data_IF_214821724698
#
_entry.id   IF_214821724698
#
_cell.length_a   1.000
_cell.length_b   1.000
_cell.length_c   1.000
_cell.angle_alpha   90.00
_cell.angle_beta   90.00
_cell.angle_gamma   90.00
#
_symmetry.space_group_name_H-M   'P 1'
#
loop_
_entity.id
_entity.type
_entity.pdbx_description
1 polymer ?
#
# COMPACT_ATOMS: atom_id res chain seq x y z
N UNK A 1 -12.89 1.14 -24.86
CA UNK A 1 -12.96 1.20 -23.46
C UNK A 1 -14.67 0.68 -22.49
N UNK A 2 -15.30 0.20 -23.46
CA UNK A 2 -16.11 -0.94 -22.67
C UNK A 2 -15.79 -2.41 -22.07
N UNK A 3 -14.31 -2.64 -22.74
CA UNK A 3 -13.58 -3.72 -22.33
C UNK A 3 -13.19 -3.64 -21.39
N UNK A 4 -13.13 -2.52 -19.91
CA UNK A 4 -12.54 -2.48 -18.90
C UNK A 4 -14.01 -2.97 -17.89
N UNK A 5 -15.41 -2.53 -18.43
CA UNK A 5 -16.59 -3.08 -18.05
C UNK A 5 -16.99 -4.69 -18.20
N UNK A 6 -16.48 -4.95 -19.90
CA UNK A 6 -16.90 -6.01 -20.21
C UNK A 6 -16.32 -7.66 -19.24
N UNK A 7 -15.22 -6.99 -19.04
CA UNK A 7 -14.28 -8.16 -17.63
C UNK A 7 -14.68 -7.72 -16.22
N UNK A 8 -16.09 -8.18 -16.16
CA UNK A 8 -16.68 -8.20 -14.34
C UNK A 8 -17.80 -9.04 -14.78
N UNK A 9 -17.56 -9.22 -13.10
CA UNK A 9 -18.68 -10.37 -12.38
C UNK A 9 -19.58 -9.56 -11.67
N UNK A 10 -20.83 -10.19 -11.36
CA UNK A 10 -21.70 -9.91 -11.06
C UNK A 10 -22.34 -10.80 -9.65
N UNK A 11 -21.95 -9.90 -8.50
CA UNK A 11 -21.99 -10.38 -7.11
C UNK A 11 -23.68 -10.09 -6.75
N UNK A 12 -23.80 -10.59 -5.45
CA UNK A 12 -25.18 -10.50 -5.00
C UNK A 12 -25.49 -8.87 -4.78
N UNK A 13 -27.02 -8.60 -4.84
CA UNK A 13 -27.33 -7.21 -5.22
C UNK A 13 -26.79 -6.33 -6.29
N UNK A 14 -27.02 -6.57 -7.18
CA UNK A 14 -26.10 -6.12 -8.72
C UNK A 14 -25.11 -5.45 -8.49
N UNK A 15 -24.12 -5.98 -7.81
CA UNK A 15 -22.67 -5.28 -7.24
C UNK A 15 -21.91 -6.14 -8.26
N UNK A 16 -20.71 -5.63 -8.85
CA UNK A 16 -19.93 -5.60 -9.64
C UNK A 16 -18.33 -6.24 -9.12
N UNK A 17 -17.81 -6.57 -9.79
CA UNK A 17 -16.33 -7.25 -9.41
C UNK A 17 -15.84 -7.29 -10.53
N UNK A 18 -14.65 -6.43 -11.09
CA UNK A 18 -14.18 -6.59 -12.30
C UNK A 18 -12.54 -7.08 -12.15
N UNK A 19 -12.61 -8.42 -12.94
CA UNK A 19 -12.20 -9.45 -13.05
C UNK A 19 -10.55 -8.99 -12.89
N UNK A 20 -9.12 -10.30 -12.61
CA UNK A 20 -7.83 -9.70 -12.53
C UNK A 20 -7.63 -10.05 -13.62
N UNK A 21 -8.11 -11.14 -14.36
CA UNK A 21 -7.84 -11.35 -15.83
C UNK A 21 -8.82 -12.33 -16.51
N UNK A 22 -8.53 -12.43 -17.74
CA UNK A 22 -9.61 -13.50 -18.73
C UNK A 22 -9.70 -14.61 -18.46
N UNK A 23 -8.45 -15.65 -17.55
CA UNK A 23 -8.58 -16.73 -17.09
C UNK A 23 -9.78 -16.84 -15.66
N UNK A 24 -9.62 -15.85 -15.20
CA UNK A 24 -10.98 -15.93 -14.23
C UNK A 24 -12.70 -16.22 -14.88
N UNK A 25 -12.29 -15.96 -16.48
CA UNK A 25 -13.80 -16.41 -16.58
C UNK A 25 -14.53 -17.61 -16.99
N UNK A 26 -13.28 -18.68 -16.59
CA UNK A 26 -13.29 -20.49 -17.03
C UNK A 26 -12.53 -20.73 -15.62
N UNK A 27 -13.10 -21.93 -15.23
CA UNK A 27 -11.86 -22.73 -13.80
C UNK A 27 -11.44 -23.70 -14.89
N UNK A 28 -11.91 -24.24 -15.77
CA UNK A 28 -10.82 -24.65 -16.83
C UNK A 28 -9.48 -24.07 -16.73
N UNK A 29 -9.52 -23.28 -17.40
CA UNK A 29 -8.68 -22.07 -18.03
C UNK A 29 -7.83 -22.29 -16.44
N UNK A 30 -8.47 -21.28 -15.36
CA UNK A 30 -7.97 -20.90 -13.92
C UNK A 30 -6.71 -22.08 -13.19
N UNK A 31 -7.71 -23.08 -13.49
CA UNK A 31 -7.31 -24.49 -12.59
C UNK A 31 -5.75 -24.61 -13.43
N UNK A 32 -5.61 -24.84 -14.40
CA UNK A 32 -4.36 -25.34 -15.61
C UNK A 32 -3.41 -23.89 -14.95
N UNK A 33 -3.19 -22.87 -14.51
CA UNK A 33 -1.97 -21.67 -14.13
C UNK A 33 -2.80 -21.55 -12.67
N UNK A 34 -3.11 -21.51 -11.86
CA UNK A 34 -3.51 -21.19 -10.53
C UNK A 34 -4.47 -22.62 -9.98
N UNK A 35 -3.67 -23.12 -8.22
CA UNK A 35 -4.54 -23.82 -7.45
C UNK A 35 -5.40 -22.97 -6.26
N UNK A 36 -6.21 -22.51 -7.64
CA UNK A 36 -7.86 -22.13 -7.04
C UNK A 36 -8.27 -22.86 -6.56
N UNK A 37 -9.44 -22.71 -5.24
CA UNK A 37 -10.65 -23.19 -4.98
C UNK A 37 -11.97 -22.61 -5.68
N UNK A 38 -12.95 -23.24 -6.17
CA UNK A 38 -14.64 -22.93 -6.58
C UNK A 38 -14.92 -22.51 -5.31
N UNK A 39 -15.94 -21.38 -5.28
CA UNK A 39 -16.80 -20.46 -3.97
C UNK A 39 -17.42 -19.55 -4.99
N UNK A 40 -18.63 -19.64 -4.20
CA UNK A 40 -19.39 -18.59 -4.97
C UNK A 40 -19.86 -17.49 -3.72
N UNK A 41 -19.00 -17.56 -2.88
CA UNK A 41 -18.69 -16.20 -1.41
C UNK A 41 -19.04 -15.49 -2.12
N UNK A 42 -20.11 -14.19 -1.70
CA UNK A 42 -20.51 -12.65 -2.28
C UNK A 42 -21.07 -12.87 -3.21
N UNK A 43 -21.48 -13.98 -4.20
CA UNK A 43 -22.39 -14.08 -5.02
C UNK A 43 -21.81 -14.27 -6.35
N UNK A 44 -20.27 -14.00 -6.29
CA UNK A 44 -19.19 -14.08 -7.33
C UNK A 44 -19.34 -15.76 -7.77
N UNK A 45 -18.86 -15.53 -9.51
CA UNK A 45 -18.74 -16.99 -10.21
C UNK A 45 -17.70 -17.67 -9.85
N UNK A 46 -17.40 -19.15 -9.71
CA UNK A 46 -16.73 -19.90 -8.84
C UNK A 46 -15.27 -19.54 -9.50
N UNK A 47 -15.31 -19.12 -10.87
CA UNK A 47 -13.45 -18.73 -11.34
C UNK A 47 -13.10 -17.50 -10.74
N UNK A 48 -14.03 -16.31 -10.45
CA UNK A 48 -13.44 -15.03 -9.66
C UNK A 48 -12.61 -15.18 -8.75
N UNK A 49 -11.71 -14.69 -8.76
CA UNK A 49 -10.62 -14.80 -7.32
C UNK A 49 -10.95 -13.99 -6.06
N UNK A 50 -11.73 -13.04 -6.44
CA UNK A 50 -11.65 -11.75 -5.99
C UNK A 50 -10.13 -11.05 -5.69
N UNK A 51 -9.38 -11.09 -6.76
CA UNK A 51 -8.41 -9.93 -6.74
C UNK A 51 -8.42 -8.91 -6.35
N UNK A 52 -7.90 -8.30 -5.45
CA UNK A 52 -8.00 -6.58 -4.96
C UNK A 52 -7.42 -5.67 -5.92
N UNK A 53 -5.95 -5.62 -6.34
CA UNK A 53 -5.31 -4.76 -6.51
C UNK A 53 -5.86 -4.44 -8.25
N UNK A 54 -6.37 -5.21 -8.97
CA UNK A 54 -6.75 -5.00 -10.51
C UNK A 54 -8.14 -4.49 -9.88
N UNK A 55 -8.87 -5.02 -9.23
CA UNK A 55 -10.47 -4.25 -8.85
C UNK A 55 -10.53 -2.82 -8.44
N UNK A 56 -9.37 -2.66 -8.10
CA UNK A 56 -8.81 -1.35 -7.33
C UNK A 56 -8.41 -0.18 -8.40
N UNK A 57 -7.38 -0.93 -9.25
CA UNK A 57 -6.87 -0.47 -10.45
C UNK A 57 -7.80 0.04 -11.37
N UNK A 58 -9.06 -0.91 -11.61
CA UNK A 58 -9.93 -0.72 -12.54
C UNK A 58 -11.09 0.39 -11.70
N UNK A 59 -11.41 0.48 -10.49
CA UNK A 59 -12.18 1.63 -10.14
C UNK A 59 -11.28 3.07 -10.17
N UNK A 60 -9.81 2.63 -9.88
CA UNK A 60 -9.45 4.15 -9.66
C UNK A 60 -9.34 4.71 -11.55
N UNK A 61 -8.92 3.87 -12.56
CA UNK A 61 -9.01 4.19 -14.01
C UNK A 61 -10.88 4.91 -14.33
N UNK A 62 -12.07 4.39 -13.50
CA UNK A 62 -13.19 4.17 -13.50
C UNK A 62 -13.42 5.74 -13.21
N UNK A 63 -13.33 6.12 -11.83
CA UNK A 63 -13.43 7.56 -11.41
C UNK A 63 -12.17 8.60 -12.41
N UNK A 64 -11.72 8.45 -13.24
CA UNK A 64 -10.63 9.20 -13.66
C UNK A 64 -12.16 9.27 -14.80
N UNK A 65 -11.79 8.34 -15.72
CA UNK A 65 -12.52 8.32 -16.71
C UNK A 65 -13.93 8.80 -16.78
N UNK A 66 -14.67 9.02 -15.86
CA UNK A 66 -16.01 9.42 -15.48
C UNK A 66 -15.76 11.27 -15.67
N UNK A 67 -14.45 12.23 -15.29
CA UNK A 67 -14.46 13.34 -15.55
C UNK A 67 -14.38 13.61 -16.83
N UNK A 68 -14.65 12.51 -17.99
CA UNK A 68 -14.36 12.84 -19.20
C UNK A 68 -16.13 12.33 -19.93
N UNK A 69 -16.93 11.61 -19.27
CA UNK A 69 -18.12 11.00 -19.49
C UNK A 69 -19.36 11.85 -19.43
N UNK A 70 -20.13 12.44 -20.24
CA UNK A 70 -21.12 13.27 -20.02
C UNK A 70 -22.02 12.11 -19.55
N UNK A 71 -22.35 10.97 -19.64
CA UNK A 71 -23.34 9.89 -19.37
C UNK A 71 -23.65 8.91 -18.31
N UNK A 72 -22.68 9.59 -17.10
CA UNK A 72 -22.54 8.75 -15.82
C UNK A 72 -22.33 7.63 -16.21
N UNK A 73 -22.19 6.64 -17.03
CA UNK A 73 -21.60 5.26 -17.13
C UNK A 73 -20.78 4.93 -16.30
N UNK A 74 -19.85 5.68 -16.25
CA UNK A 74 -18.26 5.12 -15.73
C UNK A 74 -18.88 5.52 -14.03
N UNK A 75 -19.47 6.48 -13.38
CA UNK A 75 -19.54 6.61 -11.97
C UNK A 75 -20.81 5.15 -11.63
N UNK A 76 -21.70 4.76 -12.90
CA UNK A 76 -22.87 3.74 -12.08
C UNK A 76 -21.41 3.12 -11.66
N UNK A 77 -20.79 2.31 -12.95
CA UNK A 77 -20.53 1.18 -12.69
C UNK A 77 -18.90 1.29 -11.33
N UNK A 78 -18.53 2.68 -11.34
CA UNK A 78 -17.97 2.59 -10.15
C UNK A 78 -18.40 2.57 -8.91
N UNK A 79 -19.82 3.00 -8.37
CA UNK A 79 -20.34 2.83 -7.04
C UNK A 79 -20.68 1.20 -7.41
N UNK A 80 -21.04 0.47 -8.36
CA UNK A 80 -21.48 -0.64 -8.46
C UNK A 80 -19.90 -1.85 -7.75
N UNK A 81 -18.92 -1.12 -8.11
CA UNK A 81 -18.19 -1.80 -7.59
C UNK A 81 -17.17 -1.08 -6.24
N UNK A 82 -17.47 0.15 -5.73
CA UNK A 82 -17.01 0.32 -4.97
C UNK A 82 -17.89 -0.45 -3.74
N UNK A 83 -19.14 -0.56 -3.73
CA UNK A 83 -19.95 -1.60 -2.91
C UNK A 83 -19.22 -2.36 -3.24
N UNK A 84 -18.99 -3.19 -4.10
CA UNK A 84 -18.55 -4.57 -3.84
C UNK A 84 -17.53 -4.51 -3.21
N UNK A 85 -16.31 -3.90 -3.01
CA UNK A 85 -14.99 -4.11 -2.45
C UNK A 85 -15.61 -3.72 -1.02
N UNK A 86 -16.66 -2.65 -0.49
CA UNK A 86 -16.49 -2.63 0.83
C UNK A 86 -16.81 -3.84 1.34
N UNK A 87 -18.19 -4.61 0.58
CA UNK A 87 -18.78 -5.59 1.17
C UNK A 87 -17.25 -6.36 1.65
N UNK A 88 -16.69 -6.74 0.45
CA UNK A 88 -15.42 -7.94 0.54
C UNK A 88 -14.30 -7.73 1.45
N UNK A 89 -14.02 -6.37 1.87
CA UNK A 89 -13.08 -5.75 3.02
C UNK A 89 -13.63 -5.64 4.05
N UNK A 90 -15.02 -5.63 4.29
CA UNK A 90 -15.66 -5.39 5.61
C UNK A 90 -15.64 -6.99 6.21
N UNK A 91 -15.98 -7.45 5.50
CA UNK A 91 -16.67 -9.13 5.92
C UNK A 91 -15.52 -9.85 6.73
N UNK A 92 -15.80 -9.93 7.50
CA UNK A 92 -15.30 -10.91 8.97
C UNK A 92 -15.72 -11.57 9.85
N UNK A 93 -16.49 -12.98 9.18
CA UNK A 93 -16.94 -14.66 9.54
C UNK A 93 -15.58 -14.86 10.47
N UNK A 94 -15.75 -15.17 11.65
CA UNK A 94 -14.91 -16.12 12.48
C UNK A 94 -13.57 -15.44 12.69
N UNK A 95 -13.72 -14.10 13.36
CA UNK A 95 -12.72 -13.10 13.28
C UNK A 95 -11.56 -14.00 14.53
N UNK A 96 -12.43 -14.85 15.65
CA UNK A 96 -11.58 -15.58 16.61
C UNK A 96 -10.74 -16.36 16.15
N UNK A 97 -11.55 -17.20 14.86
CA UNK A 97 -10.62 -18.30 14.48
C UNK A 97 -9.48 -17.82 13.67
N UNK A 98 -9.53 -16.88 12.59
CA UNK A 98 -8.51 -16.25 11.98
C UNK A 98 -7.61 -15.46 13.00
N UNK A 99 -8.11 -14.91 14.06
CA UNK A 99 -6.95 -14.39 15.08
C UNK A 99 -6.29 -15.57 15.72
N UNK A 100 -6.67 -16.72 16.03
CA UNK A 100 -5.91 -17.57 16.85
C UNK A 100 -4.52 -18.22 15.40
N UNK A 101 -5.33 -18.59 14.31
CA UNK A 101 -4.60 -18.90 13.03
C UNK A 101 -3.01 -17.97 12.96
N UNK A 102 -3.28 -16.40 12.91
CA UNK A 102 -2.76 -15.41 12.54
C UNK A 102 -1.30 -14.91 14.13
N UNK A 103 -2.36 -15.09 14.97
CA UNK A 103 -1.29 -14.52 16.65
C UNK A 103 -0.20 -15.36 16.56
N UNK A 104 0.36 -16.43 16.24
CA UNK A 104 1.40 -17.06 16.34
C UNK A 104 2.42 -16.41 15.26
N UNK A 105 1.86 -16.75 14.44
CA UNK A 105 2.86 -15.72 12.68
C UNK A 105 3.19 -14.30 13.78
N UNK A 106 2.41 -13.18 13.89
CA UNK A 106 2.53 -12.30 13.83
C UNK A 106 3.33 -12.31 15.45
N UNK A 107 3.53 -12.90 16.31
CA UNK A 107 4.24 -13.54 17.21
C UNK A 107 5.85 -13.63 17.11
N UNK A 108 5.93 -14.54 16.34
CA UNK A 108 6.99 -15.03 15.92
C UNK A 108 8.08 -14.22 14.73
N UNK A 109 7.21 -13.62 13.95
CA UNK A 109 7.44 -12.25 12.82
C UNK A 109 7.84 -11.31 13.86
N UNK A 110 7.43 -10.74 15.18
CA UNK A 110 8.35 -9.25 15.74
C UNK A 110 9.81 -9.96 16.57
N UNK A 111 9.34 -11.39 16.83
CA UNK A 111 10.70 -11.76 17.68
C UNK A 111 11.90 -11.88 16.29
N UNK A 112 11.65 -12.50 15.03
CA UNK A 112 12.63 -12.28 14.29
C UNK A 112 13.26 -10.84 13.74
N UNK A 113 12.14 -9.64 13.70
CA UNK A 113 12.45 -8.51 13.41
C UNK A 113 13.13 -7.44 14.41
N UNK A 114 13.28 -8.32 15.74
CA UNK A 114 13.83 -7.40 16.72
C UNK A 114 15.07 -7.86 17.40
N UNK A 115 15.22 -9.28 17.12
CA UNK A 115 16.25 -10.46 17.95
C UNK A 115 17.11 -11.31 16.79
N UNK A 116 16.96 -10.84 15.30
CA UNK A 116 17.35 -11.58 14.53
C UNK A 116 17.36 -13.12 14.33
N UNK A 117 16.21 -13.75 15.99
CA UNK A 117 16.09 -15.19 16.23
C UNK A 117 15.84 -16.38 15.42
N UNK A 118 17.14 -17.23 15.06
CA UNK A 118 17.33 -18.32 14.06
C UNK A 118 15.93 -19.25 14.09
N UNK A 119 15.65 -19.63 15.74
CA UNK A 119 14.86 -20.49 16.06
C UNK A 119 13.47 -19.68 15.72
N UNK A 120 13.13 -18.31 15.95
CA UNK A 120 12.14 -17.67 15.72
C UNK A 120 11.81 -17.92 14.16
N UNK A 121 12.63 -17.44 13.22
CA UNK A 121 13.05 -18.13 11.90
C UNK A 121 12.37 -19.16 11.60
N UNK A 122 13.21 -20.21 11.80
CA UNK A 122 12.53 -21.48 11.58
C UNK A 122 11.52 -21.56 12.34
N UNK A 123 10.79 -21.37 12.98
CA UNK A 123 9.10 -21.63 13.78
C UNK A 123 8.42 -20.82 12.71
N UNK A 124 8.73 -19.66 12.45
CA UNK A 124 7.76 -18.81 11.75
C UNK A 124 7.66 -19.33 10.22
N UNK A 125 8.83 -20.31 9.44
CA UNK A 125 8.55 -20.91 8.58
C UNK A 125 7.46 -22.12 8.24
N UNK A 126 7.99 -23.08 9.51
CA UNK A 126 6.75 -23.82 9.86
C UNK A 126 5.51 -23.83 9.95
N UNK A 127 5.23 -22.44 10.98
CA UNK A 127 4.08 -22.25 10.87
C UNK A 127 3.65 -21.61 10.11
N UNK A 128 4.17 -20.61 8.91
CA UNK A 128 3.57 -20.65 7.97
C UNK A 128 2.95 -20.83 6.96
N UNK A 129 3.87 -22.72 6.91
CA UNK A 129 3.95 -23.84 5.81
C UNK A 129 2.16 -24.69 6.30
N UNK A 130 2.10 -24.58 7.91
CA UNK A 130 0.79 -25.06 8.39
C UNK A 130 0.03 -24.62 8.26
N UNK A 131 -0.23 -22.57 7.91
CA UNK A 131 -1.13 -22.44 7.65
C UNK A 131 -1.39 -22.19 6.20
N UNK A 132 -0.94 -21.94 5.32
CA UNK A 132 -0.71 -22.40 4.16
C UNK A 132 -1.69 -23.04 3.54
N UNK A 133 -0.93 -24.55 3.79
CA UNK A 133 -1.18 -26.25 3.82
C UNK A 133 -2.69 -26.32 4.32
N UNK A 134 -3.11 -25.97 5.30
CA UNK A 134 -4.11 -26.85 6.42
C UNK A 134 -5.04 -25.84 6.90
N UNK A 135 -4.59 -24.81 6.97
CA UNK A 135 -5.94 -23.87 7.65
C UNK A 135 -5.89 -22.95 6.88
N UNK A 136 -5.30 -22.09 6.20
CA UNK A 136 -5.96 -20.96 5.07
C UNK A 136 -7.21 -21.47 4.15
N UNK A 137 -6.71 -22.80 3.31
CA UNK A 137 -7.75 -23.45 2.27
C UNK A 137 -8.95 -23.28 3.13
N UNK A 138 -8.93 -24.27 4.44
CA UNK A 138 -10.44 -24.37 5.16
C UNK A 138 -11.12 -22.99 5.54
N UNK A 139 -10.10 -22.31 6.00
CA UNK A 139 -10.60 -21.08 7.11
C UNK A 139 -11.35 -20.07 5.62
N UNK A 140 -10.86 -20.16 4.67
CA UNK A 140 -11.41 -19.35 3.54
C UNK A 140 -12.74 -19.71 2.80
N UNK A 141 -12.60 -21.16 2.66
CA UNK A 141 -14.02 -22.10 2.16
C UNK A 141 -15.40 -21.87 3.12
N UNK A 142 -14.97 -21.98 3.67
CA UNK A 142 -16.13 -21.82 5.45
C UNK A 142 -16.52 -20.24 5.64
N UNK A 143 -15.54 -19.54 5.52
CA UNK A 143 -15.65 -18.18 6.20
C UNK A 143 -14.68 -17.25 5.27
N UNK A 144 -15.31 -16.77 4.27
CA UNK A 144 -14.69 -16.21 3.65
C UNK A 144 -14.11 -14.92 4.03
N UNK A 145 -13.51 -14.46 3.69
CA UNK A 145 -13.08 -13.07 3.92
C UNK A 145 -11.34 -12.66 3.65
N UNK A 146 -10.98 -11.63 3.04
CA UNK A 146 -9.67 -11.32 2.70
C UNK A 146 -8.55 -10.41 3.35
N UNK A 147 -9.85 -9.67 4.20
CA UNK A 147 -8.89 -8.64 5.44
C UNK A 147 -8.75 -9.52 6.72
N UNK A 148 -7.94 -10.04 7.27
CA UNK A 148 -7.45 -10.80 8.43
C UNK A 148 -7.51 -9.64 9.80
N UNK A 149 -7.92 -10.39 11.11
CA UNK A 149 -8.32 -9.63 12.11
C UNK A 149 -7.47 -8.97 12.43
N UNK A 150 -5.78 -8.86 12.57
CA UNK A 150 -4.75 -8.34 12.76
C UNK A 150 -3.94 -7.15 11.93
N UNK A 151 -5.03 -6.95 11.12
CA UNK A 151 -4.82 -6.02 9.48
C UNK A 151 -4.11 -6.84 8.23
N UNK A 152 -3.54 -7.56 8.00
CA UNK A 152 -2.91 -8.44 7.11
C UNK A 152 -3.81 -8.52 6.18
N UNK A 153 -3.90 -8.14 4.80
CA UNK A 153 -5.00 -8.35 3.54
C UNK A 153 -4.28 -9.71 2.61
N UNK A 154 -4.75 -10.35 2.27
CA UNK A 154 -4.25 -11.35 1.46
C UNK A 154 -4.88 -10.79 -0.33
N UNK A 155 -4.03 -11.11 -1.32
CA UNK A 155 -3.95 -10.61 -2.93
C UNK A 155 -5.25 -11.33 -3.11
N UNK A 156 -6.28 -12.12 -2.71
CA UNK A 156 -7.45 -12.74 -3.52
C UNK A 156 -8.05 -13.78 -2.81
N UNK A 157 -9.52 -14.40 -2.72
CA UNK A 157 -10.56 -15.09 -1.38
C UNK A 157 -10.03 -16.28 -2.08
N UNK A 158 -9.64 -17.23 -3.28
CA UNK A 158 -9.69 -18.36 -3.82
C UNK A 158 -8.46 -18.75 -3.94
N UNK A 159 -6.85 -18.19 -3.82
CA UNK A 159 -5.82 -19.02 -3.58
C UNK A 159 -5.76 -19.38 -2.07
N UNK A 160 -5.10 -20.56 -2.11
CA UNK A 160 -4.92 -21.23 -1.04
C UNK A 160 -2.94 -20.27 -0.26
N UNK A 161 -2.90 -19.48 -1.14
CA UNK A 161 -1.43 -19.12 -0.85
C UNK A 161 -1.55 -17.63 0.02
N UNK A 162 -0.61 -17.57 0.72
CA UNK A 162 -0.27 -16.51 1.28
C UNK A 162 0.90 -15.72 0.97
N UNK A 163 0.49 -14.62 0.23
CA UNK A 163 1.27 -13.75 -0.47
C UNK A 163 1.33 -12.07 0.69
N UNK A 164 2.85 -12.47 1.00
CA UNK A 164 3.01 -10.72 2.01
C UNK A 164 3.28 -9.59 0.91
N UNK A 165 4.08 -9.42 0.10
CA UNK A 165 4.22 -8.78 -0.77
C UNK A 165 2.76 -8.05 -1.64
N UNK A 166 1.86 -9.10 -1.75
CA UNK A 166 0.21 -8.53 -1.88
C UNK A 166 -0.21 -7.30 -0.98
N UNK A 167 0.29 -7.69 0.12
CA UNK A 167 -0.09 -6.96 1.35
C UNK A 167 -0.02 -5.17 1.21
N UNK A 168 1.20 -5.15 0.66
CA UNK A 168 1.63 -3.64 0.63
C UNK A 168 1.33 -3.34 -0.70
N UNK A 169 0.94 -4.37 -1.95
CA UNK A 169 0.62 -3.24 -3.20
C UNK A 169 -0.97 -3.30 -2.71
N UNK A 170 -1.67 -3.71 -1.78
CA UNK A 170 -3.10 -3.60 -1.62
C UNK A 170 -3.04 -2.48 -0.68
N UNK A 171 -2.25 -2.03 0.10
CA UNK A 171 -2.53 -1.08 1.05
C UNK A 171 -1.79 0.30 -0.03
N UNK A 172 -1.03 0.17 -1.03
CA UNK A 172 -0.69 1.59 -1.78
C UNK A 172 -1.61 1.89 -2.97
N UNK A 173 -2.63 0.19 -3.29
CA UNK A 173 -3.64 0.80 -4.07
C UNK A 173 -5.04 1.34 -3.33
N UNK A 174 -5.13 0.86 -2.19
CA UNK A 174 -6.12 1.44 -1.38
C UNK A 174 -5.90 2.85 -0.65
N UNK A 175 -4.92 3.28 -0.47
CA UNK A 175 -4.43 4.75 -0.76
C UNK A 175 -4.81 5.43 -1.95
N UNK A 176 -4.18 5.30 -3.10
CA UNK A 176 -4.36 5.87 -4.41
C UNK A 176 -6.36 5.97 -4.31
N UNK A 177 -6.56 4.54 -4.07
CA UNK A 177 -8.51 4.94 -4.14
C UNK A 177 -9.01 6.02 -3.21
N UNK A 178 -8.68 5.87 -1.43
CA UNK A 178 -8.98 6.54 -0.90
C UNK A 178 -8.37 7.98 -1.09
N UNK A 179 -7.54 8.31 -1.70
CA UNK A 179 -7.15 9.76 -2.54
C UNK A 179 -8.36 10.51 -3.41
N UNK A 180 -8.83 9.97 -3.30
CA UNK A 180 -10.03 10.42 -4.78
C UNK A 180 -11.36 9.87 -3.83
N UNK A 181 -11.38 9.47 -3.07
CA UNK A 181 -13.04 8.37 -2.96
C UNK A 181 -12.99 9.37 -0.71
N UNK A 182 -11.86 9.46 -0.59
CA UNK A 182 -11.94 10.22 1.22
C UNK A 182 -12.85 9.35 2.21
N UNK A 183 -13.46 7.91 1.62
CA UNK A 183 -14.28 7.06 2.43
C UNK A 183 -13.74 6.74 3.52
N UNK A 184 -14.46 7.02 4.84
CA UNK A 184 -14.16 6.52 6.02
C UNK A 184 -13.86 4.93 6.48
N UNK A 185 -14.69 4.15 5.60
CA UNK A 185 -14.43 2.80 5.95
C UNK A 185 -12.93 2.32 5.24
N UNK A 186 -12.80 2.78 4.19
CA UNK A 186 -11.41 2.79 3.56
C UNK A 186 -10.22 2.86 4.27
N UNK A 187 -10.37 4.53 4.98
CA UNK A 187 -9.53 4.72 5.78
C UNK A 187 -9.45 4.11 7.16
N UNK A 188 -10.39 3.18 7.56
CA UNK A 188 -10.41 2.09 9.05
C UNK A 188 -9.45 1.13 8.55
N UNK A 189 -10.05 0.50 7.59
CA UNK A 189 -8.86 -0.56 6.76
C UNK A 189 -7.01 -0.05 6.50
N UNK A 190 -7.39 0.94 5.73
CA UNK A 190 -5.68 1.41 5.56
C UNK A 190 -4.87 1.85 6.93
N UNK A 191 -5.47 2.46 7.99
CA UNK A 191 -4.69 2.59 9.05
C UNK A 191 -4.36 1.57 9.80
N UNK A 192 -5.29 0.50 10.25
CA UNK A 192 -5.16 -1.12 10.53
C UNK A 192 -4.20 -1.80 9.47
N UNK A 193 -4.13 -1.69 8.62
CA UNK A 193 -3.36 -2.48 7.79
C UNK A 193 -1.86 -1.92 7.37
N UNK A 194 -1.31 -0.76 7.75
CA UNK A 194 -0.31 0.33 8.13
C UNK A 194 0.34 -0.38 9.47
N UNK A 195 -0.50 -0.24 10.39
CA UNK A 195 -0.33 -0.49 11.86
C UNK A 195 0.36 -1.92 12.00
N UNK A 196 -0.56 -2.17 11.13
CA UNK A 196 -0.19 -4.12 11.25
C UNK A 196 1.55 -4.10 10.34
N UNK A 197 1.84 -3.81 9.21
CA UNK A 197 3.16 -3.74 8.65
C UNK A 197 4.34 -2.95 9.63
N UNK A 198 4.21 -1.98 10.13
CA UNK A 198 4.85 -1.55 10.74
C UNK A 198 4.83 -1.52 12.53
N UNK A 199 4.21 -2.09 12.88
CA UNK A 199 4.24 -3.37 14.36
C UNK A 199 4.75 -4.26 14.58
N UNK A 200 4.65 -4.83 13.04
CA UNK A 200 5.75 -6.13 13.23
C UNK A 200 6.89 -6.12 13.02
N UNK A 201 7.03 -5.27 11.77
CA UNK A 201 8.33 -5.24 11.10
C UNK A 201 8.20 -5.65 9.77
N UNK A 202 6.70 -6.52 9.45
CA UNK A 202 6.47 -7.05 8.36
C UNK A 202 7.57 -6.69 7.05
N UNK A 203 7.51 -5.58 6.73
CA UNK A 203 8.19 -4.53 5.24
C UNK A 203 9.94 -5.35 5.18
N UNK A 204 10.44 -5.42 6.45
CA UNK A 204 11.76 -6.02 6.24
C UNK A 204 12.18 -7.13 6.60
N UNK A 205 11.14 -7.69 7.35
CA UNK A 205 11.31 -9.59 7.22
C UNK A 205 10.96 -9.92 5.79
N UNK A 206 10.32 -9.45 5.03
CA UNK A 206 10.04 -10.01 3.71
C UNK A 206 10.59 -9.36 2.80
N UNK A 207 11.27 -7.94 2.68
CA UNK A 207 12.48 -7.85 1.90
C UNK A 207 13.69 -8.52 2.18
N UNK A 208 13.96 -9.68 2.66
CA UNK A 208 15.14 -10.45 2.70
C UNK A 208 14.72 -11.35 1.98
N UNK A 209 13.57 -11.77 1.69
CA UNK A 209 13.46 -13.22 0.37
C UNK A 209 12.55 -12.20 -0.79
N UNK A 210 12.21 -11.16 -0.79
CA UNK A 210 11.41 -10.53 -2.08
C UNK A 210 11.43 -9.02 -1.78
N UNK A 211 12.96 -8.85 -2.72
CA UNK A 211 13.37 -7.51 -2.39
C UNK A 211 12.00 -6.24 -2.96
N UNK A 212 11.21 -6.57 -3.90
CA UNK A 212 9.90 -6.40 -4.53
C UNK A 212 9.19 -5.35 -3.21
N UNK A 213 9.45 -6.00 -1.66
CA UNK A 213 8.43 -5.27 -0.38
C UNK A 213 9.17 -3.97 -0.22
N UNK A 214 10.47 -3.49 -1.09
CA UNK A 214 10.62 -2.13 -1.10
C UNK A 214 9.67 -1.43 -1.42
N UNK A 215 8.17 -1.71 -2.52
CA UNK A 215 7.63 -0.87 -2.10
C UNK A 215 6.75 -0.70 -1.45
N UNK A 216 6.90 -0.83 -0.12
CA UNK A 216 6.41 -0.53 0.83
C UNK A 216 6.83 1.02 1.48
N UNK A 217 8.08 1.53 0.72
CA UNK A 217 8.06 2.91 1.08
C UNK A 217 7.37 3.88 0.54
N UNK A 218 6.76 3.30 -0.79
CA UNK A 218 5.42 4.09 -1.63
C UNK A 218 4.37 4.42 -1.01
N UNK A 219 4.11 3.25 0.22
CA UNK A 219 3.23 3.24 1.11
C UNK A 219 3.32 3.93 2.05
N UNK A 220 4.02 4.08 2.42
CA UNK A 220 4.80 5.09 3.75
C UNK A 220 4.84 6.76 3.51
N UNK A 221 4.88 6.71 2.01
CA UNK A 221 5.31 8.21 1.50
C UNK A 221 3.98 8.70 1.41
N UNK A 222 3.19 7.92 0.82
CA UNK A 222 1.23 8.27 0.58
C UNK A 222 0.69 8.53 1.96
N UNK A 223 0.65 7.36 2.97
CA UNK A 223 0.14 7.14 3.97
C UNK A 223 0.36 8.83 4.88
N UNK A 224 1.82 9.04 4.55
CA UNK A 224 2.36 10.23 5.75
C UNK A 224 1.97 11.23 4.98
N UNK A 225 1.62 11.26 3.62
CA UNK A 225 1.23 12.28 2.75
C UNK A 225 -0.36 13.05 3.00
N UNK A 226 -0.80 11.95 2.94
CA UNK A 226 -2.38 11.91 3.27
C UNK A 226 -3.08 11.74 4.58
N UNK A 227 -2.72 10.77 5.28
CA UNK A 227 -3.20 9.99 6.46
C UNK A 227 -2.45 10.57 7.85
N UNK A 228 -1.20 10.41 7.60
CA UNK A 228 -0.97 10.62 9.12
C UNK A 228 0.97 10.92 9.39
N UNK A 229 1.04 11.93 9.51
CA UNK A 229 2.72 12.61 9.40
C UNK A 229 3.47 11.71 10.48
N UNK A 230 2.97 11.18 11.53
CA UNK A 230 3.82 10.45 12.17
C UNK A 230 4.79 9.47 12.05
N UNK A 231 4.36 9.09 10.82
CA UNK A 231 5.13 7.79 10.19
C UNK A 231 6.58 8.19 9.65
N UNK A 232 6.36 9.29 8.91
CA UNK A 232 7.39 9.76 7.99
C UNK A 232 9.16 9.15 8.93
N UNK A 233 8.87 9.53 10.13
CA UNK A 233 10.14 8.71 10.86
C UNK A 233 10.90 7.58 10.41
N UNK A 234 9.81 6.69 10.31
CA UNK A 234 10.26 5.15 9.10
C UNK A 234 10.61 5.28 8.05
N UNK A 235 10.45 6.33 7.27
CA UNK A 235 10.86 6.30 5.82
C UNK A 235 12.71 6.30 5.72
N UNK A 236 13.51 7.10 6.26
CA UNK A 236 14.84 7.28 6.07
C UNK A 236 15.31 6.07 7.34
N UNK A 237 14.46 5.12 7.99
CA UNK A 237 14.99 3.85 8.33
C UNK A 237 14.34 2.92 7.40
N UNK A 238 13.59 2.89 7.11
CA UNK A 238 13.48 1.62 5.74
C UNK A 238 14.56 1.91 4.24
N UNK A 239 14.82 3.01 4.30
CA UNK A 239 15.46 3.17 3.54
C UNK A 239 17.16 3.01 3.19
N UNK A 240 17.44 3.39 4.08
CA UNK A 240 18.52 3.26 4.66
C UNK A 240 19.07 1.68 4.84
N UNK A 241 18.09 1.00 5.24
CA UNK A 241 18.24 -0.82 5.27
C UNK A 241 18.12 -1.06 3.98
N UNK A 242 17.17 -0.37 3.29
CA UNK A 242 16.93 -0.92 1.97
C UNK A 242 18.42 -0.78 0.59
N UNK A 243 18.68 0.39 1.07
CA UNK A 243 20.14 1.07 0.38
C UNK A 243 20.94 -0.24 1.55
N UNK A 244 21.77 -0.49 2.20
CA UNK A 244 22.14 -1.48 2.78
C UNK A 244 22.30 -2.92 2.35
N UNK A 245 21.25 -3.42 1.56
CA UNK A 245 21.22 -4.08 0.35
C UNK A 245 21.67 -3.92 -0.83
N UNK A 246 21.86 -2.98 -1.39
CA UNK A 246 21.93 -2.44 -2.22
C UNK A 246 21.17 -2.63 -3.49
N UNK A 247 19.91 -2.18 -3.42
CA UNK A 247 18.39 -2.54 -3.79
C UNK A 247 18.25 -0.68 -4.08
N UNK A 248 17.81 -0.90 -5.56
CA UNK A 248 17.68 0.75 -6.03
C UNK A 248 16.10 0.86 -5.47
N UNK A 249 15.51 2.53 -5.60
CA UNK A 249 14.66 2.95 -5.23
C UNK A 249 13.79 2.08 -6.12
N UNK A 250 11.96 2.25 -5.48
CA UNK A 250 11.06 1.58 -6.35
C UNK A 250 10.60 3.07 -7.72
N UNK A 251 10.76 2.72 -8.46
CA UNK A 251 10.54 3.14 -9.94
C UNK A 251 8.98 4.32 -9.53
N UNK A 252 8.12 3.59 -8.98
CA UNK A 252 7.04 4.18 -8.86
C UNK A 252 7.08 5.20 -8.25
N UNK A 253 7.98 5.34 -6.70
CA UNK A 253 7.94 6.24 -5.95
C UNK A 253 8.82 7.65 -6.44
N UNK A 254 9.04 7.74 -7.63
CA UNK A 254 10.06 8.60 -8.40
C UNK A 254 9.61 8.79 -10.01
N UNK A 255 8.57 7.94 -10.35
CA UNK A 255 7.69 8.28 -11.58
C UNK A 255 5.80 8.38 -11.49
N UNK A 256 5.46 7.53 -10.48
CA UNK A 256 4.09 7.09 -10.63
C UNK A 256 3.09 8.73 -10.22
N UNK A 257 2.50 9.54 -10.91
CA UNK A 257 1.60 10.16 -10.69
C UNK A 257 0.43 10.00 -9.93
N UNK A 258 0.24 8.67 -9.09
CA UNK A 258 -1.09 8.65 -8.27
C UNK A 258 0.57 8.71 -7.02
N UNK A 259 1.64 8.40 -6.82
CA UNK A 259 2.62 8.23 -5.59
C UNK A 259 3.04 9.70 -5.47
N UNK A 260 3.88 10.03 -6.61
CA UNK A 260 4.57 10.88 -6.81
C UNK A 260 3.99 12.12 -7.73
N UNK A 261 4.36 13.40 -6.76
CA UNK A 261 3.98 14.89 -7.64
C UNK A 261 5.20 15.37 -8.68
N UNK A 262 5.30 14.57 -9.93
CA UNK A 262 6.03 14.86 -10.98
C UNK A 262 6.16 16.20 -11.63
N UNK A 263 5.22 16.98 -11.21
CA UNK A 263 5.17 18.35 -11.72
C UNK A 263 5.48 19.75 -10.95
N UNK A 264 5.94 18.94 -9.96
CA UNK A 264 6.72 19.72 -8.66
C UNK A 264 8.17 20.04 -8.66
N UNK A 265 8.71 20.60 -9.44
CA UNK A 265 10.46 20.63 -10.32
C UNK A 265 11.14 21.37 -8.76
N UNK A 266 11.07 20.50 -7.70
CA UNK A 266 12.08 20.54 -6.33
C UNK A 266 13.04 19.84 -6.69
N UNK A 267 14.35 20.60 -6.71
CA UNK A 267 16.06 20.14 -6.88
C UNK A 267 16.60 20.38 -5.83
N UNK A 268 17.87 19.65 -4.86
CA UNK A 268 18.56 20.02 -4.44
C UNK A 268 19.86 19.65 -5.21
N UNK A 269 21.13 20.49 -4.66
CA UNK A 269 22.55 19.80 -5.38
C UNK A 269 23.03 19.18 -4.66
N UNK A 270 22.63 18.74 -3.42
CA UNK A 270 23.50 17.45 -2.82
C UNK A 270 22.71 15.83 -3.36
N UNK A 271 23.72 14.79 -3.67
CA UNK A 271 23.53 13.29 -3.94
C UNK A 271 22.91 12.77 -3.16
N UNK A 272 23.72 13.25 -1.82
CA UNK A 272 22.80 12.26 -0.35
C UNK A 272 21.94 11.99 -0.06
N UNK A 273 20.84 13.24 -0.87
CA UNK A 273 19.58 13.32 -0.34
C UNK A 273 18.69 13.16 -1.25
N UNK A 274 17.76 12.57 -0.78
CA UNK A 274 16.55 12.10 -1.24
C UNK A 274 15.60 12.50 -1.69
N UNK A 275 15.02 13.31 -2.73
CA UNK A 275 14.20 14.11 -2.60
C UNK A 275 12.62 13.28 -3.08
N UNK A 276 11.64 12.93 -2.09
CA UNK A 276 10.20 12.65 -2.12
C UNK A 276 8.89 13.60 -2.20
N UNK A 277 8.50 13.30 -2.88
CA UNK A 277 7.32 14.35 -3.48
C UNK A 277 6.01 13.05 -3.31
N UNK A 278 5.17 13.54 -2.03
CA UNK A 278 4.07 12.91 -2.77
C UNK A 278 2.58 13.37 -3.41
N UNK A 279 2.06 12.63 -4.03
CA UNK A 279 1.13 13.15 -5.01
C UNK A 279 0.00 13.32 -4.71
N UNK A 280 -0.47 12.83 -3.30
CA UNK A 280 -1.15 13.86 -2.69
C UNK A 280 -0.99 13.96 -1.22
N UNK A 281 -1.31 15.61 -0.82
CA UNK A 281 -1.15 16.03 0.92
C UNK A 281 -1.62 17.69 0.52
N UNK A 282 -2.18 18.18 1.46
CA UNK A 282 -2.61 19.61 1.21
C UNK A 282 -1.65 20.27 1.88
N UNK A 283 -0.94 19.77 3.11
CA UNK A 283 -0.13 21.06 3.62
C UNK A 283 1.85 20.30 3.24
N UNK A 284 1.40 18.53 3.17
CA UNK A 284 3.32 18.77 3.04
C UNK A 284 3.57 18.18 1.04
N UNK A 285 3.88 19.45 0.99
CA UNK A 285 4.96 19.42 -0.43
C UNK A 285 6.14 18.02 -0.71
N UNK A 286 7.37 18.19 0.08
CA UNK A 286 8.34 17.22 -0.31
C UNK A 286 8.75 16.61 0.97
N UNK A 287 9.58 15.76 1.09
CA UNK A 287 10.62 15.59 2.14
C UNK A 287 11.88 14.90 1.15
N UNK A 288 12.41 15.29 1.96
CA UNK A 288 13.99 15.68 2.08
C UNK A 288 14.72 14.65 2.72
N UNK A 289 15.05 13.25 2.35
CA UNK A 289 15.51 11.83 3.52
C UNK A 289 17.10 11.91 3.21
N UNK A 290 17.47 11.91 4.27
CA UNK A 290 19.03 11.80 4.44
C UNK A 290 19.36 10.45 5.07
N UNK A 291 20.08 9.61 4.39
CA UNK A 291 20.37 8.23 4.94
C UNK A 291 21.88 7.65 4.70
N UNK A 292 22.49 8.74 5.26
CA UNK A 292 24.03 8.88 5.77
C UNK A 292 24.11 8.70 6.97
N UNK A 293 25.16 8.86 7.83
CA UNK A 293 25.56 9.07 9.22
C UNK A 293 25.79 10.19 9.47
N UNK A 294 25.89 11.17 8.37
CA UNK A 294 26.47 12.30 9.00
C UNK A 294 25.20 13.65 8.14
N UNK A 295 25.55 14.63 8.72
CA UNK A 295 24.55 16.22 8.30
C UNK A 295 24.83 16.26 7.18
N UNK A 296 23.50 16.42 6.36
CA UNK A 296 23.61 17.08 5.24
C UNK A 296 23.46 18.22 5.04
N UNK A 297 24.17 19.10 3.83
CA UNK A 297 23.76 20.63 4.32
C UNK A 297 23.25 20.50 2.28
N UNK A 298 22.14 21.31 2.44
CA UNK A 298 21.52 21.25 0.77
C UNK A 298 20.67 22.55 0.54
N UNK A 299 20.83 23.16 -0.40
CA UNK A 299 20.45 24.08 -1.63
C UNK A 299 19.16 24.01 -1.98
N UNK A 300 18.19 24.12 -1.77
CA UNK A 300 16.47 23.94 -2.54
C UNK A 300 16.93 24.83 -3.55
N UNK A 301 16.91 24.22 -4.77
CA UNK A 301 16.56 24.92 -5.93
C UNK A 301 14.87 24.73 -6.17
N UNK A 302 14.12 26.24 -6.30
CA UNK A 302 12.61 26.32 -7.17
C UNK A 302 12.41 27.06 -7.71
N UNK A 303 12.49 26.46 -8.86
CA UNK A 303 12.03 27.63 -10.02
C UNK A 303 11.16 28.15 -10.11
N UNK A 304 10.54 28.72 -9.09
CA UNK A 304 9.15 30.10 -9.22
C UNK A 304 9.66 30.52 -7.94
N UNK A 305 9.59 31.98 -9.00
CA UNK A 305 9.61 33.72 -8.34
C UNK A 305 9.06 33.85 -6.79
N UNK A 306 7.58 32.82 -6.58
CA UNK A 306 6.28 33.63 -5.88
C UNK A 306 6.53 31.65 -4.53
N UNK A 307 7.30 30.58 -4.73
CA UNK A 307 6.94 29.98 -3.95
C UNK A 307 7.51 29.83 -2.77
N UNK A 308 8.49 30.62 -2.26
CA UNK A 308 9.62 30.58 -1.36
C UNK A 308 9.00 31.23 -0.08
N UNK A 309 8.40 32.09 -0.41
CA UNK A 309 7.18 32.82 0.75
C UNK A 309 6.43 31.93 1.30
N UNK A 310 5.80 31.16 0.74
CA UNK A 310 4.12 30.48 1.64
C UNK A 310 5.16 28.96 1.88
N UNK A 311 6.33 28.59 1.21
CA UNK A 311 6.55 27.05 2.21
C UNK A 311 7.64 27.51 3.62
N UNK A 312 7.35 26.24 4.09
CA UNK A 312 8.27 26.39 5.37
C UNK A 312 9.22 24.94 5.35
N UNK A 313 10.60 24.48 5.83
CA UNK A 313 10.90 23.47 6.16
C UNK A 313 11.00 23.13 7.59
N UNK A 314 10.92 21.84 8.23
CA UNK A 314 10.63 21.13 9.19
C UNK A 314 11.72 20.27 9.60
N UNK A 315 12.45 20.32 10.16
CA UNK A 315 13.52 19.17 10.52
C UNK A 315 12.68 17.92 11.34
N UNK A 316 13.27 16.55 11.53
CA UNK A 316 12.71 15.74 12.36
C UNK A 316 12.88 15.71 13.77
N UNK A 317 13.79 16.94 13.94
CA UNK A 317 13.54 17.70 15.21
C UNK A 317 12.50 18.96 15.95
N UNK A 318 11.72 19.12 14.74
CA UNK A 318 10.06 19.90 14.68
C UNK A 318 11.14 21.59 14.61
N UNK A 319 12.09 21.38 14.50
CA UNK A 319 12.83 23.06 13.79
C UNK A 319 12.28 23.48 12.57
N UNK A 320 12.52 24.80 12.90
CA UNK A 320 11.35 25.58 11.60
C UNK A 320 12.60 26.23 11.00
N UNK A 321 12.91 26.03 9.70
CA UNK A 321 13.60 26.79 8.58
C UNK A 321 13.29 27.64 7.51
N UNK A 322 13.24 28.49 7.24
CA UNK A 322 12.90 29.02 5.75
C UNK A 322 14.16 28.54 4.78
N UNK A 323 13.11 28.39 3.40
CA UNK A 323 13.89 27.89 2.02
C UNK A 323 15.06 28.59 1.80
N UNK A 324 14.79 30.22 2.16
CA UNK A 324 15.94 30.68 1.48
C UNK A 324 17.65 30.70 1.82
N UNK A 325 17.64 29.21 3.15
CA UNK A 325 19.04 29.05 3.75
C UNK A 325 19.29 27.67 2.97
N UNK A 326 20.53 27.85 3.62
CA UNK A 326 21.17 26.04 3.12
C UNK A 326 20.95 25.67 4.44
N UNK A 327 19.79 24.61 4.03
CA UNK A 327 19.15 23.58 4.90
C UNK A 327 20.20 22.51 5.35
N UNK A 328 19.96 22.18 6.72
CA UNK A 328 20.61 20.83 7.44
C UNK A 328 19.55 19.92 7.31
N UNK A 329 19.81 18.67 6.64
CA UNK A 329 19.36 17.58 7.16
C UNK A 329 19.79 16.24 7.56
N UNK A 330 19.10 16.48 8.81
CA UNK A 330 19.51 15.56 9.66
C UNK A 330 20.49 14.04 9.43
N UNK A 331 21.11 13.50 10.14
CA UNK A 331 21.76 12.00 9.69
C UNK A 331 20.46 11.23 10.00
N UNK A 332 20.81 9.91 9.18
CA UNK A 332 19.56 9.32 9.51
C UNK A 332 18.00 9.76 9.36
N UNK A 333 17.90 11.16 8.90
CA UNK A 333 16.64 11.74 9.36
C UNK A 333 16.04 12.38 8.14
N UNK A 334 15.17 13.70 8.17
CA UNK A 334 14.94 13.93 6.90
C UNK A 334 14.22 15.24 7.75
N UNK A 335 13.95 16.09 6.22
CA UNK A 335 13.24 17.32 6.51
C UNK A 335 11.95 17.63 5.66
N UNK A 336 10.94 17.76 6.27
CA UNK A 336 9.80 17.98 5.41
C UNK A 336 9.33 19.71 4.85
N UNK A 337 9.07 19.73 3.51
CA UNK A 337 8.22 20.97 3.47
C UNK A 337 6.88 21.06 3.08
N UNK A 338 6.67 21.66 3.71
CA UNK A 338 5.25 22.47 3.92
C UNK A 338 4.80 23.37 3.70
N UNK A 339 3.40 23.50 3.01
CA UNK A 339 2.46 25.03 2.56
C UNK A 339 2.57 25.51 4.33
N UNK A 340 2.88 26.75 4.67
CA UNK A 340 2.46 27.80 5.54
C UNK A 340 1.26 27.99 5.63
N UNK A 341 -0.04 28.14 4.44
CA UNK A 341 -0.96 28.29 4.53
C UNK A 341 -2.25 27.48 4.15
N UNK A 342 -1.64 25.86 4.40
CA UNK A 342 -2.71 24.71 4.09
C UNK A 342 -3.21 24.12 5.98
#
# INVERSE_FOLDING_TARGET
MDFLISIADNLSDDKIWFLHDTLETNMADSGLFYKVFGSAAFGKSDPNTLCINSHIATLTALHRLNQFDPYDKYSTYFEKGLSALKNVLQANPCDWLYSCAYRPRDLLMRLCTKTENIIAKKLLKIWTLILMRHLLGFLKKKFPRIVMPNGFIERDLSHSMLSDFYHFLNIEAMLVLYSRTKTDWLLKQIKKSVEYSTGTGLAGYVFKREPKAMLFLDTLLLYSGIINQNYLPLLPRYLARFQQANSALPVNILSDPFITDTSLPLRVDNENVIILVPAAGKKLRAILVNTTQKDEKVAINLPLENAVDELEAIDSSYQKSSLSAELVVPKMGYVKIVSKNG
#
